data_IF_908918319638
#
_entry.id   IF_908918319638
#
_cell.length_a   1.000
_cell.length_b   1.000
_cell.length_c   1.000
_cell.angle_alpha   90.00
_cell.angle_beta   90.00
_cell.angle_gamma   90.00
#
_symmetry.space_group_name_H-M   'P 1'
#
loop_
_entity.id
_entity.type
_entity.pdbx_description
1 polymer ?
#
# COMPACT_ATOMS: atom_id res chain seq x y z
N UNK A 1 -4.94 -8.38 29.14
CA UNK A 1 -6.55 -8.51 29.14
C UNK A 1 -7.15 -7.87 28.47
N UNK A 2 -8.27 -8.40 27.56
CA UNK A 2 -8.92 -8.08 26.60
C UNK A 2 -9.92 -7.92 27.87
N UNK A 3 -10.83 -6.72 27.98
CA UNK A 3 -11.59 -6.20 28.46
C UNK A 3 -13.02 -6.86 27.85
N UNK A 4 -13.46 -7.99 28.44
CA UNK A 4 -14.78 -8.39 28.18
C UNK A 4 -15.79 -7.61 28.79
N UNK A 5 -16.34 -6.58 27.71
CA UNK A 5 -17.75 -6.48 28.06
C UNK A 5 -17.48 -4.54 27.50
N UNK A 6 -18.08 -4.71 25.76
CA UNK A 6 -18.65 -3.69 25.58
C UNK A 6 -19.42 -4.28 24.49
N UNK A 7 -20.65 -4.02 24.56
CA UNK A 7 -21.31 -4.30 23.54
C UNK A 7 -21.04 -4.59 22.36
N UNK A 8 -21.16 -5.26 21.26
CA UNK A 8 -20.86 -5.61 20.23
C UNK A 8 -21.53 -4.53 19.37
N UNK A 9 -21.70 -3.45 19.52
CA UNK A 9 -21.95 -1.95 18.84
C UNK A 9 -21.34 -1.99 16.84
N UNK A 10 -22.12 -2.34 16.35
CA UNK A 10 -20.95 -2.24 14.63
C UNK A 10 -21.28 -0.77 14.26
N UNK A 11 -20.12 -0.40 14.43
CA UNK A 11 -19.59 1.21 14.28
C UNK A 11 -20.17 1.22 13.09
N UNK A 12 -20.75 2.60 12.96
CA UNK A 12 -21.57 3.37 11.92
C UNK A 12 -21.02 3.60 10.79
N UNK A 13 -19.45 3.58 10.69
CA UNK A 13 -18.90 3.88 9.82
C UNK A 13 -18.76 2.54 8.70
N UNK A 14 -18.47 1.00 9.51
CA UNK A 14 -18.70 0.17 8.95
C UNK A 14 -19.75 -0.18 8.43
N UNK A 15 -20.65 0.07 9.17
CA UNK A 15 -22.25 0.12 8.13
C UNK A 15 -22.16 0.27 6.95
N UNK A 16 -21.67 1.85 7.02
CA UNK A 16 -22.08 3.02 6.11
C UNK A 16 -21.00 2.30 4.65
N UNK A 17 -20.18 1.81 4.97
CA UNK A 17 -19.00 1.13 3.92
C UNK A 17 -19.33 -0.22 3.58
N UNK A 18 -20.33 -0.88 4.18
CA UNK A 18 -20.85 -2.39 3.81
C UNK A 18 -22.20 -2.17 3.10
N UNK A 19 -23.01 -0.92 3.32
CA UNK A 19 -23.82 -0.55 2.37
C UNK A 19 -23.92 -0.16 1.15
N UNK A 20 -22.46 0.74 0.99
CA UNK A 20 -21.97 1.18 -0.82
C UNK A 20 -21.14 0.16 -1.06
N UNK A 21 -20.70 -0.74 -0.44
CA UNK A 21 -20.33 -2.36 -0.87
C UNK A 21 -21.09 -2.78 -1.62
N UNK A 22 -21.97 -3.16 -0.62
CA UNK A 22 -23.49 -3.97 -1.20
C UNK A 22 -23.89 -2.99 -2.29
N UNK A 23 -23.68 -2.35 -2.79
CA UNK A 23 -24.62 -1.09 -3.64
C UNK A 23 -23.72 -1.25 -4.90
N UNK A 24 -22.21 -1.37 -5.05
CA UNK A 24 -21.49 -2.02 -5.81
C UNK A 24 -21.66 -3.30 -6.57
N UNK A 25 -21.84 -4.26 -5.21
CA UNK A 25 -22.18 -5.81 -5.54
C UNK A 25 -23.56 -5.91 -6.52
N UNK A 26 -24.31 -5.50 -5.77
CA UNK A 26 -25.91 -5.36 -6.61
C UNK A 26 -25.91 -4.63 -8.01
N UNK A 27 -25.09 -3.50 -8.40
CA UNK A 27 -24.53 -3.14 -9.49
C UNK A 27 -23.39 -3.93 -10.65
N UNK A 28 -22.65 -4.79 -9.83
CA UNK A 28 -21.36 -5.72 -10.78
C UNK A 28 -22.83 -6.97 -10.40
N UNK A 29 -23.29 -7.50 -9.74
CA UNK A 29 -24.39 -8.97 -9.83
C UNK A 29 -25.11 -8.31 -11.76
N UNK A 30 -25.97 -7.38 -11.45
CA UNK A 30 -26.63 -6.33 -12.77
C UNK A 30 -26.11 -6.64 -13.96
N UNK A 31 -24.99 -5.93 -13.51
CA UNK A 31 -23.58 -6.12 -15.11
C UNK A 31 -23.74 -7.44 -15.75
N UNK A 32 -22.97 -8.21 -14.67
CA UNK A 32 -22.81 -9.81 -15.11
C UNK A 32 -24.38 -10.25 -15.97
N UNK A 33 -25.37 -10.20 -15.41
CA UNK A 33 -26.77 -10.50 -15.99
C UNK A 33 -26.90 -10.07 -17.06
N UNK A 34 -26.68 -9.05 -17.19
CA UNK A 34 -26.91 -7.76 -18.26
C UNK A 34 -26.18 -8.42 -19.59
N UNK A 35 -24.69 -8.63 -19.23
CA UNK A 35 -23.88 -8.51 -20.57
C UNK A 35 -23.23 -10.37 -20.35
N UNK A 36 -23.99 -11.07 -19.82
CA UNK A 36 -24.20 -12.81 -19.76
C UNK A 36 -22.75 -12.75 -19.75
N UNK A 37 -22.18 -12.66 -18.52
CA UNK A 37 -20.47 -12.40 -18.59
C UNK A 37 -20.57 -13.32 -17.22
N UNK A 38 -19.28 -14.50 -17.47
CA UNK A 38 -19.25 -15.10 -15.27
C UNK A 38 -18.10 -14.28 -14.69
N UNK A 39 -17.90 -13.18 -15.20
CA UNK A 39 -17.07 -12.60 -13.64
C UNK A 39 -18.03 -11.66 -12.79
N UNK A 40 -18.23 -12.69 -12.02
CA UNK A 40 -18.82 -12.01 -10.88
C UNK A 40 -17.54 -11.48 -9.53
N UNK A 41 -16.58 -10.63 -9.66
CA UNK A 41 -15.23 -10.22 -9.04
C UNK A 41 -16.04 -8.78 -8.47
N UNK A 42 -16.99 -8.43 -9.18
CA UNK A 42 -17.80 -7.21 -8.49
C UNK A 42 -18.65 -7.64 -8.14
N UNK A 43 -19.65 -8.77 -8.36
CA UNK A 43 -20.66 -8.81 -7.84
C UNK A 43 -20.49 -9.40 -6.19
N UNK A 44 -19.32 -9.87 -6.05
CA UNK A 44 -18.70 -10.59 -4.69
C UNK A 44 -18.05 -9.34 -4.06
N UNK A 45 -18.10 -8.00 -3.91
CA UNK A 45 -17.46 -6.72 -3.65
C UNK A 45 -17.35 -6.84 -1.87
N UNK A 46 -18.77 -7.07 -1.58
CA UNK A 46 -19.10 -6.70 -0.18
C UNK A 46 -18.25 -7.99 0.84
N UNK A 47 -18.06 -8.69 0.16
CA UNK A 47 -17.30 -9.89 0.86
C UNK A 47 -15.90 -9.69 0.84
N UNK A 48 -15.14 -9.68 -0.06
CA UNK A 48 -13.78 -9.24 -0.35
C UNK A 48 -13.62 -7.98 0.70
N UNK A 49 -14.58 -6.82 0.82
CA UNK A 49 -14.22 -5.76 1.93
C UNK A 49 -14.41 -6.13 3.02
N UNK A 50 -15.32 -7.14 3.60
CA UNK A 50 -15.14 -7.54 4.84
C UNK A 50 -14.01 -8.43 5.49
N UNK A 51 -13.56 -9.36 4.34
CA UNK A 51 -12.06 -9.97 4.81
C UNK A 51 -10.98 -8.84 4.35
N UNK A 52 -10.68 -8.16 3.61
CA UNK A 52 -10.30 -7.19 3.89
C UNK A 52 -10.12 -6.23 5.22
N UNK A 53 -11.22 -5.23 5.80
CA UNK A 53 -11.81 -5.04 6.61
C UNK A 53 -10.70 -5.53 7.85
N UNK A 54 -11.87 -6.60 8.15
CA UNK A 54 -10.98 -8.22 8.95
C UNK A 54 -9.25 -8.23 9.04
N UNK A 55 -8.77 -8.28 7.63
CA UNK A 55 -7.28 -8.45 7.89
C UNK A 55 -6.56 -7.38 8.18
N UNK A 56 -6.47 -6.08 8.09
CA UNK A 56 -6.60 -4.50 8.34
C UNK A 56 -6.66 -4.66 9.94
N UNK A 57 -8.02 -5.29 10.66
CA UNK A 57 -8.36 -5.04 11.96
C UNK A 57 -7.17 -6.19 12.64
N UNK A 58 -7.04 -7.24 12.32
CA UNK A 58 -6.38 -8.07 12.55
C UNK A 58 -4.70 -7.37 12.77
N UNK A 59 -4.35 -6.63 11.84
CA UNK A 59 -3.08 -6.73 11.82
C UNK A 59 -2.75 -5.10 12.71
N UNK A 60 -4.00 -4.13 12.60
CA UNK A 60 -4.07 -3.43 13.96
C UNK A 60 -3.80 -3.38 15.01
N UNK A 61 -4.62 -4.37 15.60
CA UNK A 61 -4.70 -5.15 16.74
C UNK A 61 -3.54 -5.89 17.19
N UNK A 62 -2.89 -6.72 16.48
CA UNK A 62 -1.54 -7.62 16.61
C UNK A 62 -0.31 -6.08 17.20
N UNK A 63 -0.48 -5.26 16.16
CA UNK A 63 0.67 -3.75 16.44
C UNK A 63 0.26 -3.73 17.68
N UNK A 64 -0.89 -3.53 18.30
CA UNK A 64 -1.36 -3.26 19.41
C UNK A 64 -1.20 -3.81 20.64
N UNK A 65 -1.24 -4.96 20.29
CA UNK A 65 -0.84 -5.97 21.18
C UNK A 65 1.02 -5.71 21.73
N UNK A 66 1.63 -5.73 20.47
CA UNK A 66 2.76 -5.50 20.37
C UNK A 66 3.54 -3.79 21.17
N UNK A 67 3.07 -3.49 20.79
CA UNK A 67 3.88 -2.08 21.11
C UNK A 67 2.60 -1.21 22.16
N UNK A 68 1.62 -1.74 22.81
CA UNK A 68 0.97 -1.19 23.67
C UNK A 68 -0.16 0.27 22.56
N UNK A 69 -0.30 0.53 21.89
CA UNK A 69 -0.39 1.29 21.00
C UNK A 69 -0.29 1.31 19.59
N UNK A 70 -1.74 1.55 18.56
CA UNK A 70 -1.08 1.57 17.36
C UNK A 70 -1.71 3.24 16.61
N UNK A 71 -0.09 3.48 16.48
CA UNK A 71 -0.69 5.25 15.89
C UNK A 71 -0.02 4.85 14.11
N UNK A 72 -0.94 5.44 13.60
CA UNK A 72 -0.73 5.47 11.83
C UNK A 72 0.48 5.64 11.39
N UNK A 73 1.31 6.64 11.99
CA UNK A 73 2.85 6.40 11.92
C UNK A 73 3.12 5.51 11.88
N UNK A 74 3.21 4.58 13.52
CA UNK A 74 3.70 2.94 13.65
C UNK A 74 3.03 2.30 12.56
N UNK A 75 2.09 2.38 12.15
CA UNK A 75 1.20 1.23 11.26
C UNK A 75 1.70 1.74 10.07
N UNK A 76 2.09 2.56 9.34
CA UNK A 76 2.68 3.72 8.11
C UNK A 76 3.92 2.70 8.07
N UNK A 77 4.89 2.70 9.27
CA UNK A 77 6.12 2.00 8.87
C UNK A 77 6.16 0.71 9.20
N UNK A 78 5.42 -0.72 9.52
CA UNK A 78 5.14 -1.26 8.59
C UNK A 78 4.39 -1.56 7.04
N UNK A 79 4.22 -0.48 6.78
CA UNK A 79 3.32 -0.71 5.71
C UNK A 79 4.69 -0.41 4.41
N UNK A 80 5.32 0.76 4.64
CA UNK A 80 6.51 0.78 4.23
C UNK A 80 7.56 -0.13 4.17
N UNK A 81 7.84 -0.64 5.26
CA UNK A 81 8.63 -1.90 5.32
C UNK A 81 8.48 -3.09 4.28
N UNK A 82 7.32 -3.34 4.54
CA UNK A 82 6.21 -4.55 3.61
C UNK A 82 7.46 -4.11 2.40
N UNK A 83 6.16 -2.68 1.90
CA UNK A 83 6.35 -2.26 0.41
C UNK A 83 8.32 -2.44 -0.06
N UNK A 84 9.37 -2.00 0.61
CA UNK A 84 10.07 -1.93 0.57
C UNK A 84 10.75 -3.59 0.39
N UNK A 85 10.35 -4.34 1.31
CA UNK A 85 10.78 -5.20 1.09
C UNK A 85 10.15 -6.01 0.00
N UNK A 86 9.06 -6.20 -0.55
CA UNK A 86 8.38 -6.64 -1.58
C UNK A 86 9.42 -5.96 -2.69
N UNK A 87 9.93 -4.50 -3.05
CA UNK A 87 11.17 -4.43 -4.12
C UNK A 87 12.10 -5.20 -4.26
N UNK A 88 12.56 -5.54 -3.13
CA UNK A 88 13.51 -6.08 -2.69
C UNK A 88 13.47 -7.53 -3.64
N UNK A 89 12.68 -8.38 -2.58
CA UNK A 89 12.58 -9.59 -3.45
C UNK A 89 12.05 -9.93 -4.80
N UNK A 90 11.27 -8.50 -5.31
CA UNK A 90 11.02 -8.74 -6.79
C UNK A 90 12.54 -8.46 -7.55
N UNK A 91 13.56 -7.97 -6.82
CA UNK A 91 15.01 -7.82 -7.83
C UNK A 91 15.47 -9.19 -7.41
N UNK A 92 15.47 -9.74 -6.60
CA UNK A 92 16.21 -10.98 -5.80
C UNK A 92 15.40 -11.99 -6.55
N UNK A 93 13.97 -11.89 -6.83
CA UNK A 93 13.55 -13.27 -8.08
C UNK A 93 14.01 -12.95 -9.13
N UNK A 94 14.04 -11.82 -9.96
CA UNK A 94 14.49 -12.15 -11.23
C UNK A 94 15.60 -11.69 -11.35
N UNK A 95 16.51 -11.73 -10.59
CA UNK A 95 18.06 -11.79 -10.12
C UNK A 95 18.85 -13.50 -10.67
N UNK A 96 17.62 -14.38 -9.61
CA UNK A 96 18.25 -15.41 -9.20
C UNK A 96 17.27 -16.94 -10.05
N UNK A 97 17.38 -16.97 -11.15
CA UNK A 97 16.20 -18.73 -11.51
C UNK A 97 16.21 -19.21 -10.36
N UNK A 98 17.16 -19.96 -9.83
CA UNK A 98 17.27 -20.97 -8.70
C UNK A 98 16.41 -19.93 -7.50
N UNK A 99 15.99 -18.75 -6.93
CA UNK A 99 15.54 -18.53 -6.32
C UNK A 99 14.05 -17.99 -7.02
N UNK A 100 13.43 -17.81 -8.16
CA UNK A 100 12.61 -17.76 -8.57
C UNK A 100 11.82 -19.22 -8.98
N UNK A 101 12.52 -20.08 -9.13
CA UNK A 101 12.21 -21.85 -9.74
C UNK A 101 11.72 -21.95 -7.65
N UNK A 102 12.14 -21.32 -6.71
CA UNK A 102 11.83 -21.96 -5.74
C UNK A 102 10.57 -21.05 -5.06
N UNK A 103 10.14 -19.77 -5.44
CA UNK A 103 9.40 -18.66 -5.11
C UNK A 103 8.04 -19.49 -5.46
N UNK A 104 8.41 -19.81 -7.00
CA UNK A 104 7.09 -20.47 -7.85
C UNK A 104 6.40 -21.37 -7.43
N UNK A 105 7.32 -22.55 -7.29
CA UNK A 105 7.15 -23.83 -6.53
C UNK A 105 6.18 -23.68 -5.39
N UNK A 106 6.17 -22.71 -4.62
CA UNK A 106 5.45 -22.34 -2.91
C UNK A 106 4.49 -21.12 -3.63
N UNK A 107 4.77 -20.80 -3.69
CA UNK A 107 3.61 -19.34 -4.23
C UNK A 107 2.62 -19.54 -5.44
N UNK A 108 2.86 -20.18 -6.61
CA UNK A 108 1.98 -20.05 -7.60
C UNK A 108 0.95 -21.33 -7.57
N UNK A 109 1.13 -21.73 -6.70
CA UNK A 109 -0.29 -22.83 -6.12
C UNK A 109 -1.22 -22.21 -5.52
N UNK A 110 -0.83 -20.56 -4.95
CA UNK A 110 -1.80 -20.07 -4.52
C UNK A 110 -2.13 -19.19 -5.66
N UNK A 111 -2.50 -19.27 -6.66
CA UNK A 111 -3.26 -18.43 -7.57
C UNK A 111 -2.73 -16.51 -7.72
N UNK A 112 -2.33 -16.20 -6.83
CA UNK A 112 -1.94 -14.77 -6.78
C UNK A 112 -1.02 -14.31 -7.73
N UNK A 113 -0.48 -15.06 -9.17
CA UNK A 113 0.26 -14.68 -10.04
C UNK A 113 -0.21 -14.98 -11.24
N UNK A 114 -0.15 -14.39 -11.96
CA UNK A 114 -0.35 -14.87 -13.16
C UNK A 114 0.50 -15.15 -13.82
N UNK A 115 1.82 -15.81 -14.10
CA UNK A 115 3.07 -16.41 -14.76
C UNK A 115 2.91 -16.12 -16.14
N UNK A 116 1.98 -16.66 -17.05
CA UNK A 116 1.98 -16.07 -18.29
C UNK A 116 1.89 -14.81 -18.83
N UNK A 117 1.19 -14.23 -17.84
CA UNK A 117 0.87 -12.69 -18.29
C UNK A 117 2.09 -12.13 -17.36
N UNK A 118 2.87 -12.32 -16.46
CA UNK A 118 4.12 -11.68 -16.26
C UNK A 118 5.55 -11.95 -17.24
N UNK A 119 5.62 -12.95 -17.94
CA UNK A 119 6.62 -13.32 -18.95
C UNK A 119 6.24 -12.83 -20.21
N UNK A 120 4.85 -12.21 -19.97
CA UNK A 120 4.76 -11.92 -21.38
C UNK A 120 5.16 -10.11 -21.48
N UNK A 121 4.83 -9.92 -20.09
CA UNK A 121 5.06 -8.51 -19.94
C UNK A 121 6.36 -8.09 -19.32
N UNK A 122 7.33 -8.78 -19.14
CA UNK A 122 8.74 -8.58 -18.68
C UNK A 122 8.67 -8.46 -17.73
N UNK A 123 7.94 -8.48 -16.56
CA UNK A 123 7.68 -7.33 -15.01
C UNK A 123 8.29 -8.29 -14.32
N UNK A 124 8.60 -7.21 -13.52
CA UNK A 124 9.27 -7.83 -11.78
C UNK A 124 7.93 -8.10 -11.01
N UNK A 125 8.09 -9.07 -10.05
CA UNK A 125 6.54 -9.15 -9.01
C UNK A 125 7.71 -9.33 -8.24
N UNK A 126 6.78 -9.30 -7.04
CA UNK A 126 7.27 -10.02 -5.35
C UNK A 126 6.12 -11.35 -4.80
N UNK A 127 6.30 -11.52 -3.79
CA UNK A 127 5.61 -12.48 -2.79
C UNK A 127 4.16 -12.14 -3.43
N UNK A 128 3.00 -12.35 -3.84
CA UNK A 128 1.83 -11.63 -3.58
C UNK A 128 1.83 -10.10 -4.03
N UNK A 129 2.52 -9.52 -4.73
CA UNK A 129 2.50 -8.52 -5.35
C UNK A 129 2.88 -8.31 -6.50
N UNK A 130 2.18 -8.53 -7.69
CA UNK A 130 2.19 -8.12 -9.01
C UNK A 130 1.41 -7.41 -9.65
N UNK A 131 1.57 -6.78 -10.81
CA UNK A 131 0.87 -5.71 -11.82
C UNK A 131 0.09 -4.61 -10.85
N UNK A 132 -0.81 -4.59 -11.50
CA UNK A 132 -1.50 -3.41 -10.60
C UNK A 132 -2.20 -3.35 -9.77
N UNK A 133 -2.73 -4.80 -8.69
CA UNK A 133 -2.94 -4.32 -7.22
C UNK A 133 -0.93 -4.27 -6.67
N UNK A 134 -0.33 -4.34 -6.71
CA UNK A 134 1.13 -4.13 -6.42
C UNK A 134 0.64 -3.01 -6.35
N UNK A 135 0.96 -1.93 -7.83
CA UNK A 135 0.68 -0.52 -7.94
C UNK A 135 0.30 0.14 -7.13
N UNK A 136 -0.98 -0.29 -7.02
CA UNK A 136 -2.20 0.31 -6.57
C UNK A 136 -1.73 0.48 -4.38
N UNK A 137 -1.17 -0.44 -3.74
CA UNK A 137 -0.70 -0.72 -2.74
C UNK A 137 1.05 0.44 -3.08
N UNK A 138 1.71 0.59 -3.95
CA UNK A 138 2.84 1.22 -3.69
C UNK A 138 2.55 2.87 -4.29
N UNK A 139 1.64 2.92 -4.42
CA UNK A 139 0.79 4.14 -4.82
C UNK A 139 -0.35 5.03 -3.18
N UNK A 140 -0.60 3.90 -2.93
CA UNK A 140 -0.99 4.12 -1.15
C UNK A 140 0.05 4.88 -0.67
N UNK A 141 1.26 3.79 -0.46
CA UNK A 141 2.41 3.74 0.28
C UNK A 141 3.48 4.69 0.34
N UNK A 142 3.41 5.30 -0.98
CA UNK A 142 3.60 6.52 -1.33
C UNK A 142 3.15 8.04 -0.53
N UNK A 143 1.98 7.76 -1.01
CA UNK A 143 1.26 9.22 -0.31
C UNK A 143 1.07 9.15 1.14
N UNK A 144 1.14 7.70 1.77
CA UNK A 144 1.58 7.86 3.19
C UNK A 144 2.61 8.61 3.90
N UNK A 145 4.08 8.19 3.00
CA UNK A 145 5.23 8.22 3.17
C UNK A 145 5.37 9.73 3.29
N UNK A 146 4.58 10.54 2.20
CA UNK A 146 4.43 11.80 1.90
C UNK A 146 3.70 12.72 3.14
N UNK A 147 2.92 11.70 3.70
CA UNK A 147 1.87 12.39 4.83
C UNK A 147 2.47 12.24 5.97
N UNK A 148 3.59 11.08 6.30
CA UNK A 148 4.13 11.12 7.50
C UNK A 148 5.59 12.04 7.69
N UNK A 149 6.15 12.66 6.37
CA UNK A 149 7.31 13.18 6.21
C UNK A 149 6.63 14.75 6.49
N UNK A 150 5.37 14.97 6.12
CA UNK A 150 5.00 16.52 6.68
C UNK A 150 4.60 16.46 8.38
N UNK A 151 4.21 15.61 8.93
CA UNK A 151 3.58 15.48 10.30
C UNK A 151 4.50 14.96 11.50
N UNK A 152 5.63 14.50 10.84
CA UNK A 152 6.67 13.94 11.97
C UNK A 152 7.49 15.14 11.91
N UNK A 153 8.14 15.42 13.42
CA UNK A 153 9.26 16.33 13.61
C UNK A 153 10.49 15.96 13.33
N UNK A 154 11.11 16.74 12.14
CA UNK A 154 11.73 16.46 11.17
C UNK A 154 13.22 16.85 11.97
N UNK A 155 13.13 17.48 12.68
CA UNK A 155 14.14 18.35 13.51
C UNK A 155 15.11 16.99 14.80
N UNK A 156 14.16 16.48 15.49
CA UNK A 156 14.19 14.98 16.41
C UNK A 156 14.85 13.50 15.41
N UNK A 157 14.16 13.95 14.42
CA UNK A 157 13.72 12.32 13.90
C UNK A 157 14.53 12.51 12.47
N UNK A 158 15.43 12.60 11.78
CA UNK A 158 16.75 12.86 10.69
C UNK A 158 16.91 11.38 10.22
N UNK A 159 16.77 10.61 11.01
CA UNK A 159 17.15 8.95 10.53
C UNK A 159 15.70 8.90 9.74
N UNK A 160 14.44 9.31 10.64
CA UNK A 160 12.98 8.57 9.53
C UNK A 160 13.11 9.22 8.37
N UNK A 161 13.54 10.62 8.24
CA UNK A 161 13.54 11.09 7.17
C UNK A 161 14.40 10.53 6.12
N UNK A 162 15.47 10.18 6.20
CA UNK A 162 16.12 8.82 5.19
C UNK A 162 15.70 8.11 5.00
N UNK A 163 15.53 7.22 5.44
CA UNK A 163 14.54 6.49 5.59
C UNK A 163 13.42 6.53 4.47
N UNK A 164 12.70 7.39 4.78
CA UNK A 164 11.42 8.05 3.98
C UNK A 164 11.84 8.04 2.49
N UNK A 165 12.92 9.12 2.46
CA UNK A 165 13.21 9.15 1.51
C UNK A 165 14.01 8.29 0.24
N UNK A 166 14.74 7.12 1.03
CA UNK A 166 15.29 5.94 0.62
C UNK A 166 14.00 5.05 0.08
N UNK A 167 13.02 4.99 0.94
CA UNK A 167 12.13 4.24 0.40
C UNK A 167 11.00 4.48 -0.65
N UNK A 168 10.86 5.87 -0.73
CA UNK A 168 10.66 6.87 -1.53
C UNK A 168 11.44 6.42 -3.20
N UNK A 169 12.38 5.96 -2.99
CA UNK A 169 13.31 6.16 -4.53
C UNK A 169 13.27 4.53 -4.69
N UNK A 170 12.97 3.88 -3.65
CA UNK A 170 12.97 2.39 -3.98
C UNK A 170 12.12 1.42 -4.21
N UNK A 171 10.96 2.43 -3.82
CA UNK A 171 9.30 2.19 -4.29
C UNK A 171 9.38 2.64 -5.26
N UNK A 172 9.48 3.85 -6.06
CA UNK A 172 9.55 4.80 -6.90
C UNK A 172 9.88 3.93 -7.92
N UNK A 173 11.50 3.62 -7.81
CA UNK A 173 11.84 2.72 -8.67
C UNK A 173 11.99 1.90 -9.29
N UNK A 174 11.92 0.81 -8.23
CA UNK A 174 11.69 -1.08 -8.37
C UNK A 174 10.26 -1.20 -8.40
N UNK A 175 9.19 -0.01 -7.78
CA UNK A 175 7.81 -0.46 -7.84
C UNK A 175 7.27 -0.10 -9.02
N UNK A 176 7.84 0.94 -10.43
CA UNK A 176 7.56 1.16 -11.07
C UNK A 176 7.84 -0.36 -12.54
N UNK A 177 9.08 -0.61 -11.96
CA UNK A 177 9.15 -1.95 -12.57
C UNK A 177 8.37 -2.87 -12.51
N UNK A 178 7.48 -2.85 -11.19
CA UNK A 178 6.25 -4.14 -11.26
C UNK A 178 5.18 -3.36 -11.86
N UNK A 179 4.72 -2.70 -11.84
CA UNK A 179 3.74 -1.91 -11.97
C UNK A 179 3.85 -0.48 -12.66
N UNK A 180 3.28 0.05 -13.74
CA UNK A 180 3.19 1.46 -13.90
C UNK A 180 2.10 2.38 -13.02
N UNK A 181 1.31 1.88 -12.33
CA UNK A 181 0.69 2.45 -11.76
C UNK A 181 1.28 3.07 -10.43
N UNK A 182 2.40 2.56 -9.70
CA UNK A 182 3.53 3.26 -9.39
C UNK A 182 3.62 4.64 -9.41
N UNK A 183 3.75 4.43 -11.22
CA UNK A 183 4.67 6.35 -11.10
C UNK A 183 3.60 7.12 -10.93
N UNK A 184 1.78 7.15 -10.91
CA UNK A 184 1.00 8.13 -10.66
C UNK A 184 1.13 8.02 -9.01
N UNK A 185 1.21 7.22 -8.15
CA UNK A 185 1.62 7.34 -6.48
C UNK A 185 2.89 7.99 -6.66
N UNK A 186 3.85 7.78 -7.13
CA UNK A 186 5.10 9.35 -7.21
C UNK A 186 4.94 10.34 -7.14
N UNK A 187 3.81 10.63 -8.63
CA UNK A 187 3.47 11.93 -9.17
C UNK A 187 2.75 12.93 -8.13
N UNK A 188 1.59 11.70 -7.75
CA UNK A 188 0.59 11.94 -6.07
C UNK A 188 1.05 12.93 -5.16
N UNK A 189 2.37 11.64 -4.47
CA UNK A 189 2.84 11.91 -3.29
C UNK A 189 3.96 13.05 -3.53
N UNK A 190 4.77 13.37 -4.95
CA UNK A 190 5.75 14.70 -5.14
C UNK A 190 4.70 16.07 -5.11
N UNK A 191 3.28 15.51 -5.63
CA UNK A 191 2.23 16.77 -5.86
C UNK A 191 1.94 17.31 -4.42
N UNK A 192 1.36 16.52 -3.41
CA UNK A 192 1.19 16.58 -2.00
C UNK A 192 2.67 17.28 -1.35
N UNK A 193 3.57 16.92 -1.12
CA UNK A 193 4.81 17.28 -0.99
C UNK A 193 5.02 18.93 -1.38
N UNK A 194 4.42 19.02 -2.76
CA UNK A 194 4.97 20.57 -2.92
C UNK A 194 3.99 20.87 -2.06
N UNK A 195 2.66 20.48 -2.38
CA UNK A 195 1.50 21.83 -1.70
C UNK A 195 1.67 21.95 -0.14
N UNK A 196 2.16 21.03 0.31
CA UNK A 196 2.18 20.98 1.83
C UNK A 196 3.60 21.79 1.93
N UNK A 197 4.71 21.94 1.29
CA UNK A 197 6.08 23.24 1.46
C UNK A 197 5.72 24.35 1.19
N UNK A 198 5.10 24.56 -0.17
CA UNK A 198 4.13 26.06 -0.60
C UNK A 198 2.88 26.47 0.03
N UNK A 199 1.93 25.78 0.41
CA UNK A 199 0.68 26.27 1.14
C UNK A 199 0.75 26.06 2.65
N UNK A 200 1.07 24.84 3.37
CA UNK A 200 0.50 24.88 4.67
C UNK A 200 1.77 24.68 5.26
N UNK A 201 3.09 24.68 5.23
CA UNK A 201 3.95 24.70 6.27
C UNK A 201 4.58 25.92 6.49
N UNK A 202 4.27 26.22 7.73
CA UNK A 202 4.54 27.58 8.29
C UNK A 202 6.11 27.74 8.66
N UNK A 203 6.60 26.98 9.26
CA UNK A 203 7.64 27.09 9.70
C UNK A 203 8.91 27.06 8.59
N UNK A 204 9.75 28.20 8.60
CA UNK A 204 10.69 28.18 7.45
C UNK A 204 11.63 26.93 8.17
N UNK A 205 12.17 26.44 9.10
CA UNK A 205 13.14 25.60 8.88
C UNK A 205 12.67 24.09 8.63
N UNK A 206 11.83 24.00 8.57
CA UNK A 206 11.28 22.61 8.04
C UNK A 206 10.70 22.56 6.46
N UNK A 207 10.06 23.87 6.33
CA UNK A 207 10.50 24.06 4.77
C UNK A 207 11.63 24.18 4.05
N UNK A 208 12.51 24.78 4.36
CA UNK A 208 13.97 24.55 3.71
C UNK A 208 14.65 23.31 3.69
N UNK A 209 14.41 22.71 4.62
CA UNK A 209 14.92 21.39 4.99
C UNK A 209 14.21 20.47 3.75
N UNK A 210 13.16 20.22 3.56
CA UNK A 210 12.08 19.44 2.63
C UNK A 210 12.10 19.99 1.10
N UNK A 211 12.90 21.70 0.95
CA UNK A 211 13.48 22.37 -0.24
C UNK A 211 15.19 21.79 -0.36
N UNK A 212 15.52 21.69 0.45
CA UNK A 212 17.38 21.25 0.15
C UNK A 212 17.49 19.92 -0.13
N UNK A 213 16.52 18.66 0.30
CA UNK A 213 16.96 17.52 0.08
C UNK A 213 15.99 17.31 -1.55
N UNK A 214 15.27 17.99 -1.92
CA UNK A 214 14.74 17.92 -3.04
C UNK A 214 15.98 18.47 -4.28
N UNK A 215 16.52 19.54 -4.05
CA UNK A 215 17.53 20.37 -4.92
C UNK A 215 18.65 19.45 -4.81
N UNK A 216 19.22 18.71 -3.56
CA UNK A 216 20.10 17.78 -3.74
C UNK A 216 19.91 16.37 -4.45
N UNK A 217 18.54 16.13 -4.88
CA UNK A 217 18.44 14.49 -5.71
C UNK A 217 18.17 15.12 -7.31
N UNK A 218 19.11 16.34 -7.42
CA UNK A 218 18.77 16.54 -9.10
C UNK A 218 20.34 16.96 -9.58
#
# INVERSE_FOLDING_TARGET
RMSRRGDATIDKDFSTLSLWALGVSLAGFAAVVYNNTYDYMYATYIISMWVWCGGAYTVVSLIRALHGKASVVLVGNYLVAVCVMQCILAMIISSSPSFEQLINRYVAGLGFVDLNTLKETKRLYGIGASLDVAGTRFAAVLTLIAYMMTHIDLEKNKWALWSYVAAIFIIGAIGNMISRTTTIGVLVCLAYLVYEVLFRMRDEASRKKLISIFAVSY
#
